data_IF_227870999208
#
_entry.id   IF_227870999208
#
_cell.length_a   1.000
_cell.length_b   1.000
_cell.length_c   1.000
_cell.angle_alpha   90.00
_cell.angle_beta   90.00
_cell.angle_gamma   90.00
#
_symmetry.space_group_name_H-M   'P 1'
#
loop_
_entity.id
_entity.type
_entity.pdbx_description
1 polymer ?
#
# COMPACT_ATOMS: atom_id res chain seq x y z
N UNK A 1 -22.37 2.09 -18.14
CA UNK A 1 -20.86 2.14 -17.27
C UNK A 1 -20.99 0.47 -16.82
N UNK A 2 -19.99 -0.63 -16.80
CA UNK A 2 -20.17 -1.61 -15.55
C UNK A 2 -19.01 -1.72 -15.24
N UNK A 3 -18.80 -1.72 -13.80
CA UNK A 3 -17.22 -1.94 -13.36
C UNK A 3 -17.18 -3.15 -12.17
N UNK A 4 -15.87 -4.11 -13.31
CA UNK A 4 -15.98 -5.33 -12.82
C UNK A 4 -14.51 -5.18 -11.57
N UNK A 5 -14.24 -5.64 -10.51
CA UNK A 5 -13.09 -5.63 -9.72
C UNK A 5 -12.52 -6.97 -9.35
N UNK A 6 -11.28 -6.86 -9.13
CA UNK A 6 -10.22 -8.15 -8.44
C UNK A 6 -9.99 -7.67 -7.66
N UNK A 7 -9.91 -8.41 -6.20
CA UNK A 7 -9.01 -8.00 -5.16
C UNK A 7 -8.34 -8.68 -5.12
N UNK A 8 -7.05 -8.46 -4.77
CA UNK A 8 -5.99 -8.70 -4.34
C UNK A 8 -5.17 -9.12 -3.06
N UNK A 9 -5.35 -10.23 -2.01
CA UNK A 9 -5.11 -10.07 -0.48
C UNK A 9 -3.52 -10.52 -0.58
N UNK A 10 -2.77 -9.83 0.80
CA UNK A 10 -2.08 -10.08 1.14
C UNK A 10 -1.98 -11.43 1.58
N UNK A 11 -2.74 -12.34 2.14
CA UNK A 11 -2.43 -13.67 2.15
C UNK A 11 -3.08 -14.64 1.03
N UNK A 12 -2.94 -14.08 -0.28
CA UNK A 12 -3.65 -14.71 -1.36
C UNK A 12 -2.06 -15.17 -1.36
N UNK A 13 -1.65 -16.76 -1.93
CA UNK A 13 -0.76 -17.52 -2.69
C UNK A 13 -0.37 -17.20 -4.16
N UNK A 14 0.75 -17.79 -4.91
CA UNK A 14 0.80 -17.37 -6.59
C UNK A 14 -0.12 -18.28 -6.93
N UNK A 15 -0.40 -19.42 -6.33
CA UNK A 15 -1.61 -20.37 -7.07
C UNK A 15 -2.70 -19.61 -6.79
N UNK A 16 -3.66 -19.01 -5.80
CA UNK A 16 -5.05 -18.49 -5.34
C UNK A 16 -4.79 -17.36 -6.38
N UNK A 17 -3.84 -16.52 -6.49
CA UNK A 17 -4.15 -15.13 -7.53
C UNK A 17 -4.27 -15.92 -9.41
N UNK A 18 -3.53 -16.81 -9.33
CA UNK A 18 -3.86 -17.70 -10.87
C UNK A 18 -4.82 -18.17 -11.19
N UNK A 19 -5.73 -18.57 -10.03
CA UNK A 19 -7.35 -19.11 -10.00
C UNK A 19 -8.09 -18.01 -9.51
N UNK A 20 -8.05 -17.16 -9.14
CA UNK A 20 -8.56 -15.15 -8.88
C UNK A 20 -8.22 -14.85 -10.52
N UNK A 21 -7.36 -14.90 -11.36
CA UNK A 21 -7.07 -14.28 -12.69
C UNK A 21 -8.04 -15.12 -13.30
N UNK A 22 -8.24 -16.60 -13.38
CA UNK A 22 -8.88 -17.40 -14.28
C UNK A 22 -10.56 -17.24 -13.88
N UNK A 23 -10.83 -17.29 -12.96
CA UNK A 23 -12.42 -16.73 -12.19
C UNK A 23 -12.42 -15.18 -12.67
N UNK A 24 -11.63 -14.60 -12.92
CA UNK A 24 -12.13 -12.67 -13.32
C UNK A 24 -12.30 -13.05 -14.68
N UNK A 25 -11.22 -14.12 -15.58
CA UNK A 25 -11.94 -13.63 -17.14
C UNK A 25 -12.73 -14.88 -17.60
N UNK A 26 -13.30 -15.89 -16.84
CA UNK A 26 -14.48 -16.52 -17.33
C UNK A 26 -15.89 -15.77 -16.67
N UNK A 27 -16.09 -15.23 -15.94
CA UNK A 27 -16.59 -14.11 -15.67
C UNK A 27 -16.79 -12.68 -16.64
N UNK A 28 -15.85 -12.19 -16.96
CA UNK A 28 -15.47 -11.00 -18.29
C UNK A 28 -14.84 -11.72 -19.29
N UNK A 29 -15.97 -12.64 -19.94
CA UNK A 29 -15.42 -13.37 -21.56
C UNK A 29 -15.45 -11.85 -22.36
N UNK A 30 -16.38 -10.59 -22.54
CA UNK A 30 -16.16 -9.33 -23.07
C UNK A 30 -14.94 -8.72 -22.78
N UNK A 31 -14.27 -8.32 -23.97
CA UNK A 31 -13.29 -7.36 -23.83
C UNK A 31 -13.57 -5.99 -23.25
N UNK A 32 -13.26 -5.38 -22.60
CA UNK A 32 -13.49 -3.56 -22.18
C UNK A 32 -13.17 -3.06 -23.21
N UNK A 33 -13.77 -1.81 -22.90
CA UNK A 33 -13.05 -0.72 -23.89
C UNK A 33 -12.12 0.05 -23.24
N UNK A 34 -11.74 0.42 -21.85
CA UNK A 34 -10.70 0.71 -21.65
C UNK A 34 -10.31 -0.22 -19.39
N UNK A 35 -9.29 0.08 -18.64
CA UNK A 35 -8.99 -0.19 -17.97
C UNK A 35 -8.43 0.77 -17.06
N UNK A 36 -9.18 0.75 -15.87
CA UNK A 36 -8.54 1.72 -14.47
C UNK A 36 -8.16 0.98 -13.37
N UNK A 37 -6.59 1.07 -13.40
CA UNK A 37 -5.99 0.27 -11.91
C UNK A 37 -5.86 1.36 -11.19
N UNK A 38 -6.40 1.33 -9.97
CA UNK A 38 -6.33 2.18 -8.60
C UNK A 38 -5.31 0.84 -7.82
N UNK A 39 -3.64 1.73 -8.26
CA UNK A 39 -2.95 1.23 -7.73
C UNK A 39 -2.09 0.03 -8.67
N UNK A 40 -0.46 -0.01 -8.38
CA UNK A 40 0.20 -0.51 -9.00
C UNK A 40 0.32 -2.32 -9.42
N UNK A 41 0.13 -2.77 -8.37
CA UNK A 41 -0.23 -4.32 -8.07
C UNK A 41 -0.76 -4.86 -8.77
N UNK A 42 -2.52 -4.41 -9.19
CA UNK A 42 -3.18 -4.77 -9.83
C UNK A 42 -2.94 -4.90 -11.47
N UNK A 43 -1.89 -3.41 -11.52
CA UNK A 43 -1.35 -3.74 -13.03
C UNK A 43 -0.36 -4.65 -12.97
N UNK A 44 0.53 -4.70 -11.85
CA UNK A 44 2.03 -5.91 -12.58
C UNK A 44 0.79 -7.11 -12.11
N UNK A 45 0.19 -7.52 -11.71
CA UNK A 45 -0.39 -8.87 -11.67
C UNK A 45 -1.54 -9.22 -12.81
N UNK A 46 -1.86 -8.41 -13.29
CA UNK A 46 -2.73 -8.56 -14.40
C UNK A 46 -2.49 -8.42 -15.84
N UNK A 47 -1.48 -7.23 -16.33
CA UNK A 47 -1.50 -6.82 -17.33
C UNK A 47 -0.55 -7.92 -18.42
N UNK A 48 -0.15 -8.59 -18.06
CA UNK A 48 0.35 -9.66 -19.29
C UNK A 48 -0.66 -10.87 -19.63
N UNK A 49 -1.79 -10.64 -18.70
CA UNK A 49 -2.82 -12.00 -18.71
C UNK A 49 -3.90 -11.12 -19.65
N UNK A 50 -3.94 -9.77 -18.93
CA UNK A 50 -4.99 -9.08 -20.28
C UNK A 50 -4.44 -8.96 -21.48
N UNK A 51 -3.57 -8.80 -21.53
CA UNK A 51 -2.80 -8.99 -23.10
C UNK A 51 -2.94 -10.01 -24.31
N UNK A 52 -2.58 -10.98 -23.15
CA UNK A 52 -3.22 -12.46 -24.12
C UNK A 52 -4.15 -12.66 -24.22
N UNK A 53 -5.65 -12.02 -23.45
CA UNK A 53 -6.85 -12.26 -23.50
C UNK A 53 -7.59 -11.47 -24.34
N UNK A 54 -7.27 -10.42 -24.16
CA UNK A 54 -7.82 -8.97 -24.80
C UNK A 54 -7.06 -8.20 -25.91
N UNK A 55 -5.76 -8.42 -25.88
CA UNK A 55 -4.78 -7.66 -26.78
C UNK A 55 -4.61 -6.39 -26.03
N UNK A 56 -4.41 -5.27 -26.98
CA UNK A 56 -3.83 -4.25 -26.26
C UNK A 56 -5.16 -3.52 -25.78
N UNK A 57 -5.64 -2.98 -24.76
CA UNK A 57 -6.75 -1.91 -24.49
C UNK A 57 -6.29 -0.84 -23.58
N UNK A 58 -6.38 0.74 -24.22
CA UNK A 58 -6.54 1.08 -23.08
C UNK A 58 -6.19 1.57 -21.75
N UNK A 59 -5.29 1.59 -20.68
CA UNK A 59 -5.02 1.47 -19.62
C UNK A 59 -4.62 2.49 -19.00
N UNK A 60 -5.34 3.21 -18.14
CA UNK A 60 -4.85 3.97 -16.91
C UNK A 60 -4.16 3.00 -15.37
N UNK A 61 -2.93 3.28 -15.22
CA UNK A 61 -2.33 2.85 -13.85
C UNK A 61 -2.26 4.26 -13.17
N UNK A 62 -2.40 4.06 -11.94
CA UNK A 62 -2.29 5.38 -10.97
C UNK A 62 -1.40 4.61 -9.98
N UNK A 63 -0.55 5.45 -8.89
CA UNK A 63 0.46 4.91 -8.27
C UNK A 63 0.48 5.87 -7.27
N UNK A 64 1.04 5.24 -6.16
CA UNK A 64 1.22 6.15 -4.98
C UNK A 64 2.25 6.68 -4.96
N UNK A 65 3.13 5.67 -5.59
CA UNK A 65 4.62 5.73 -4.99
C UNK A 65 5.36 6.29 -6.67
N UNK A 66 4.27 6.13 -8.14
CA UNK A 66 5.63 6.45 -9.10
C UNK A 66 6.74 5.15 -9.50
N UNK A 67 6.45 4.09 -8.77
CA UNK A 67 6.94 3.32 -9.07
C UNK A 67 6.77 1.53 -8.71
N UNK A 68 7.03 0.81 -9.16
CA UNK A 68 6.55 -0.65 -9.11
C UNK A 68 8.10 -1.54 -9.09
N UNK A 69 7.96 -2.68 -7.89
CA UNK A 69 8.76 -3.93 -8.69
C UNK A 69 8.65 -4.30 -9.22
N UNK A 70 9.70 -4.90 -10.10
CA UNK A 70 9.92 -5.73 -11.09
C UNK A 70 8.85 -7.24 -11.43
N UNK A 71 9.22 -7.81 -10.21
CA UNK A 71 8.93 -8.59 -9.47
C UNK A 71 7.25 -9.38 -9.13
N UNK A 72 6.73 -9.99 -9.26
CA UNK A 72 5.18 -10.49 -9.08
C UNK A 72 5.50 -11.21 -7.51
N UNK A 73 6.88 -11.52 -7.20
CA UNK A 73 6.67 -11.50 -5.42
C UNK A 73 6.29 -10.36 -4.59
N UNK A 74 6.06 -9.19 -5.22
CA UNK A 74 5.82 -7.61 -4.97
C UNK A 74 4.30 -7.66 -4.03
N UNK A 75 3.24 -8.41 -4.33
CA UNK A 75 2.22 -8.25 -3.28
C UNK A 75 2.61 -8.66 -2.02
N UNK A 76 3.76 -9.27 -1.34
CA UNK A 76 3.18 -9.21 -0.08
C UNK A 76 4.74 -9.05 0.71
N UNK A 77 5.41 -8.43 0.16
CA UNK A 77 6.77 -7.54 0.88
C UNK A 77 7.42 -6.97 -0.21
N UNK A 78 8.03 -5.84 0.22
CA UNK A 78 9.29 -5.24 -0.57
C UNK A 78 10.48 -5.62 0.74
N UNK A 79 11.73 -6.47 -0.54
CA UNK A 79 12.56 -7.04 -0.55
C UNK A 79 13.94 -6.00 -0.49
N UNK A 80 14.96 -5.73 -0.03
CA UNK A 80 15.83 -5.26 -0.30
C UNK A 80 16.59 -5.50 -1.74
N UNK A 81 16.35 -6.28 -2.21
CA UNK A 81 17.02 -7.28 -3.69
C UNK A 81 15.92 -6.76 -4.85
N UNK A 82 14.49 -6.29 -4.41
CA UNK A 82 13.44 -6.10 -5.46
C UNK A 82 14.05 -5.11 -6.09
N UNK A 83 13.83 -5.32 -7.63
CA UNK A 83 14.45 -4.27 -8.52
C UNK A 83 13.38 -3.31 -8.92
N UNK A 84 13.55 -1.90 -8.36
CA UNK A 84 12.02 -1.15 -8.24
C UNK A 84 12.09 -0.35 -9.78
N UNK A 85 11.09 0.09 -10.45
CA UNK A 85 11.23 0.93 -12.11
C UNK A 85 10.24 1.48 -11.73
N UNK A 86 10.62 2.70 -12.28
CA UNK A 86 9.49 3.66 -12.62
C UNK A 86 8.25 3.56 -13.05
N UNK A 87 7.45 4.15 -12.84
CA UNK A 87 5.99 3.62 -13.57
C UNK A 87 6.17 4.03 -15.32
N UNK A 88 6.39 4.69 -15.43
CA UNK A 88 7.07 5.25 -17.01
C UNK A 88 7.29 3.84 -17.32
N UNK A 89 8.22 3.46 -17.13
CA UNK A 89 8.97 1.71 -17.72
C UNK A 89 8.50 1.31 -17.71
N UNK A 90 7.26 0.95 -16.94
CA UNK A 90 6.80 -0.40 -16.14
C UNK A 90 5.56 -0.37 -17.63
N UNK A 91 5.06 0.79 -17.41
CA UNK A 91 3.74 1.24 -18.57
C UNK A 91 3.98 0.67 -20.35
N UNK A 92 5.69 0.86 -20.30
CA UNK A 92 6.18 1.04 -21.91
C UNK A 92 5.78 -0.28 -22.47
N UNK A 93 5.47 -0.04 -23.48
CA UNK A 93 5.09 -1.15 -24.56
C UNK A 93 4.03 -1.71 -24.25
N UNK A 94 3.09 -1.16 -23.75
CA UNK A 94 1.63 -1.40 -23.37
C UNK A 94 1.06 -0.30 -23.96
N UNK A 95 -0.29 -0.28 -24.33
CA UNK A 95 -1.12 0.93 -24.67
C UNK A 95 -2.16 1.21 -22.65
N UNK A 96 -0.51 1.67 -22.45
CA UNK A 96 -1.18 2.25 -21.26
C UNK A 96 -0.09 3.78 -20.78
N UNK A 97 -0.98 3.99 -19.76
CA UNK A 97 -0.34 5.69 -19.00
C UNK A 97 -0.51 5.17 -17.82
N UNK A 98 0.74 6.30 -17.35
CA UNK A 98 0.59 6.23 -15.99
C UNK A 98 0.51 7.61 -15.06
N UNK A 99 -0.82 7.76 -14.33
CA UNK A 99 -0.94 8.80 -13.07
C UNK A 99 -0.69 8.61 -11.55
N UNK A 100 0.54 8.99 -11.26
CA UNK A 100 0.97 9.42 -10.28
C UNK A 100 0.37 10.12 -9.43
N UNK A 101 0.08 9.79 -7.94
CA UNK A 101 -1.16 10.49 -6.94
C UNK A 101 -0.01 10.29 -5.72
N UNK A 102 0.82 10.86 -5.63
CA UNK A 102 2.25 11.26 -4.20
C UNK A 102 1.14 11.02 -3.25
N UNK A 103 1.62 10.60 -2.20
CA UNK A 103 1.06 10.75 -0.63
C UNK A 103 2.02 11.96 -0.32
N UNK A 104 1.55 13.00 0.52
CA UNK A 104 2.16 14.22 1.02
C UNK A 104 2.72 13.93 2.34
N UNK A 105 3.49 13.01 2.67
CA UNK A 105 4.17 12.35 4.09
C UNK A 105 4.94 13.45 4.57
N UNK A 106 5.84 14.92 3.79
CA UNK A 106 5.86 15.48 4.55
C UNK A 106 5.04 17.04 5.04
N UNK A 107 4.28 17.15 4.43
CA UNK A 107 2.70 18.06 4.38
C UNK A 107 2.00 17.58 5.70
N UNK A 108 2.08 15.79 5.91
CA UNK A 108 1.23 15.83 6.98
C UNK A 108 1.80 15.57 8.20
N UNK A 109 2.96 15.68 8.05
CA UNK A 109 4.30 15.94 9.42
C UNK A 109 3.97 16.95 9.77
N UNK A 110 4.41 18.11 8.66
CA UNK A 110 3.99 19.31 9.39
C UNK A 110 2.81 20.06 9.91
N UNK A 111 1.74 19.52 8.90
CA UNK A 111 0.05 19.47 9.87
C UNK A 111 0.22 19.36 10.89
N UNK A 112 0.24 17.72 11.13
CA UNK A 112 0.98 17.27 12.82
C UNK A 112 1.14 17.93 14.13
N UNK A 113 2.33 18.74 13.41
CA UNK A 113 3.18 19.72 13.90
C UNK A 113 2.40 21.22 14.45
N UNK A 114 1.94 21.62 13.55
CA UNK A 114 0.48 22.67 13.62
C UNK A 114 -0.40 22.45 14.35
N UNK A 115 -1.07 21.27 14.13
CA UNK A 115 -2.12 21.16 15.49
C UNK A 115 -1.50 20.30 16.94
N UNK A 116 -0.73 19.71 17.04
CA UNK A 116 0.13 19.45 18.25
C UNK A 116 1.30 20.69 18.64
N UNK A 117 1.34 21.48 19.03
CA UNK A 117 2.82 22.44 19.10
C UNK A 117 4.18 22.04 19.74
N UNK A 118 3.52 21.33 21.09
CA UNK A 118 4.35 20.36 21.78
C UNK A 118 4.75 18.78 21.51
N UNK A 119 4.49 18.66 19.91
CA UNK A 119 5.07 17.22 19.66
C UNK A 119 6.46 16.90 20.01
N UNK A 120 6.02 15.11 20.36
CA UNK A 120 7.77 14.98 20.79
C UNK A 120 7.81 14.00 20.19
N UNK A 121 6.94 13.35 19.90
CA UNK A 121 6.86 11.34 19.39
C UNK A 121 5.69 11.69 18.72
N UNK A 122 5.48 10.66 17.41
CA UNK A 122 5.39 10.42 16.37
C UNK A 122 5.23 8.34 16.32
N UNK A 123 4.03 7.94 16.33
CA UNK A 123 3.51 6.61 16.33
C UNK A 123 2.76 6.41 14.80
N UNK A 124 3.71 5.77 14.00
CA UNK A 124 3.33 5.42 13.10
C UNK A 124 3.19 4.22 12.62
N UNK A 125 1.55 3.69 12.09
CA UNK A 125 0.93 2.54 12.38
C UNK A 125 0.82 1.76 10.73
N UNK A 126 1.41 1.15 10.83
CA UNK A 126 1.34 0.02 9.45
C UNK A 126 1.67 -1.08 9.31
N UNK A 127 1.05 -1.93 7.67
CA UNK A 127 1.19 -3.77 7.43
C UNK A 127 2.80 -3.57 6.81
N UNK A 128 2.83 -4.63 6.08
CA UNK A 128 4.28 -4.65 5.36
C UNK A 128 4.00 -4.86 4.01
N UNK A 129 2.79 -3.95 3.57
CA UNK A 129 3.01 -4.16 1.82
C UNK A 129 3.89 -3.18 1.31
N UNK A 130 4.24 -3.25 -0.32
CA UNK A 130 4.82 -2.10 -0.52
C UNK A 130 5.11 -0.87 -0.33
N UNK A 131 3.46 -0.30 -0.55
CA UNK A 131 3.40 1.45 -0.20
C UNK A 131 3.73 1.30 1.31
N UNK A 132 3.32 0.60 2.62
CA UNK A 132 3.70 0.91 3.87
C UNK A 132 5.07 0.96 3.83
N UNK A 133 5.72 0.22 3.54
CA UNK A 133 7.09 0.40 3.87
C UNK A 133 7.62 1.54 2.78
N UNK A 134 7.29 2.16 1.73
CA UNK A 134 7.67 3.33 0.97
C UNK A 134 7.77 4.45 2.11
N UNK A 135 5.88 4.46 2.53
CA UNK A 135 5.48 5.30 3.37
C UNK A 135 6.92 5.69 4.60
N UNK A 136 6.94 4.46 5.12
CA UNK A 136 8.13 4.28 6.09
C UNK A 136 9.07 4.99 5.73
N UNK A 137 9.79 4.88 4.50
CA UNK A 137 11.26 5.19 4.27
C UNK A 137 10.99 6.33 4.01
N UNK A 138 10.02 6.94 3.19
CA UNK A 138 9.90 8.59 2.77
C UNK A 138 9.67 9.50 4.36
N UNK A 139 8.98 8.21 5.48
CA UNK A 139 8.80 9.21 6.48
C UNK A 139 9.89 9.60 7.41
N UNK A 140 10.82 8.43 7.41
CA UNK A 140 12.24 8.27 8.27
C UNK A 140 12.92 9.50 7.40
N UNK A 141 13.07 9.54 5.81
CA UNK A 141 13.78 10.67 5.11
C UNK A 141 13.38 11.99 5.57
N UNK A 142 12.05 12.03 5.93
CA UNK A 142 11.49 13.34 5.99
C UNK A 142 11.49 13.97 8.00
N UNK A 143 11.66 13.06 8.49
CA UNK A 143 11.75 13.28 9.94
C UNK A 143 13.00 14.44 10.20
N UNK A 144 14.39 14.06 9.74
CA UNK A 144 15.39 14.82 9.72
C UNK A 144 15.17 16.29 9.34
N UNK A 145 14.22 16.20 8.88
CA UNK A 145 13.96 17.80 8.07
C UNK A 145 12.92 18.76 8.80
N UNK A 146 12.09 17.95 8.81
CA UNK A 146 10.20 18.25 8.86
C UNK A 146 9.97 18.25 10.78
N UNK A 147 11.11 17.09 11.52
CA UNK A 147 10.68 17.09 12.80
C UNK A 147 11.87 16.68 13.94
N UNK A 148 13.08 17.39 13.54
CA UNK A 148 14.62 16.93 13.94
C UNK A 148 14.56 16.69 15.68
N UNK A 149 13.39 17.66 16.05
CA UNK A 149 13.22 17.78 17.44
C UNK A 149 12.77 16.60 18.20
N UNK A 150 11.88 15.71 17.45
CA UNK A 150 10.97 14.33 17.57
C UNK A 150 11.32 13.25 17.23
N UNK A 151 10.64 12.47 17.96
CA UNK A 151 11.04 11.07 17.40
C UNK A 151 9.82 10.11 16.86
N UNK A 152 9.73 9.50 15.52
CA UNK A 152 8.61 8.23 15.37
C UNK A 152 9.34 7.15 15.55
N UNK A 153 8.50 6.81 16.54
CA UNK A 153 8.28 4.97 16.33
C UNK A 153 7.44 3.85 15.67
N UNK A 154 8.18 3.30 14.38
CA UNK A 154 7.32 2.60 13.71
C UNK A 154 6.79 0.91 14.56
N UNK A 155 5.58 0.69 14.34
CA UNK A 155 4.94 0.05 14.92
C UNK A 155 4.22 -0.94 13.66
N UNK A 156 4.96 -1.60 12.75
CA UNK A 156 4.64 -2.83 11.83
C UNK A 156 4.30 -3.79 11.82
N UNK A 157 3.25 -4.56 11.53
CA UNK A 157 2.25 -5.72 11.41
C UNK A 157 3.11 -6.91 11.38
N UNK A 158 3.34 -7.84 12.05
CA UNK A 158 4.34 -8.73 11.92
C UNK A 158 5.46 -8.69 12.90
N UNK A 159 5.92 -7.31 12.78
CA UNK A 159 7.35 -6.80 14.08
C UNK A 159 6.99 -6.86 15.28
N UNK A 160 5.47 -6.57 15.10
CA UNK A 160 4.93 -6.25 17.37
C UNK A 160 3.71 -7.36 16.99
N UNK A 161 3.53 -7.68 18.30
CA UNK A 161 1.97 -8.17 18.38
C UNK A 161 0.96 -6.90 18.75
N UNK A 162 -0.42 -7.16 18.47
CA UNK A 162 -1.36 -6.38 18.66
C UNK A 162 -1.22 -6.09 20.08
N UNK A 163 -1.25 -6.46 21.07
CA UNK A 163 -1.41 -6.61 22.66
C UNK A 163 -0.69 -5.74 22.73
N UNK A 164 0.88 -5.43 22.24
CA UNK A 164 2.09 -4.62 22.15
C UNK A 164 1.68 -3.43 21.56
N UNK A 165 1.30 -3.15 20.07
CA UNK A 165 0.55 -2.23 20.28
C UNK A 165 -0.52 -1.09 21.18
N UNK A 166 -1.55 -2.06 21.29
CA UNK A 166 -2.49 -1.63 22.15
C UNK A 166 -2.16 -1.26 23.81
N UNK A 167 -1.20 -1.74 24.26
CA UNK A 167 -0.40 -1.54 25.62
C UNK A 167 0.34 0.21 25.03
N UNK A 168 1.16 0.47 23.92
CA UNK A 168 1.35 1.59 23.37
C UNK A 168 0.42 2.84 23.37
N UNK A 169 -0.52 2.60 22.90
CA UNK A 169 -1.70 3.78 22.33
C UNK A 169 -1.91 3.78 23.75
N UNK A 170 -2.21 2.67 24.99
CA UNK A 170 -2.93 2.80 26.25
C UNK A 170 -2.12 3.81 26.94
N UNK A 171 -0.97 3.95 26.73
CA UNK A 171 -0.33 4.78 27.81
C UNK A 171 -0.51 6.19 27.41
N UNK A 172 -0.89 6.63 28.78
CA UNK A 172 -0.81 7.81 28.92
C UNK A 172 0.16 9.23 28.51
N UNK A 173 -0.17 9.95 28.31
CA UNK A 173 0.70 11.35 27.32
C UNK A 173 -0.23 12.39 28.21
N UNK A 174 0.29 12.94 29.52
CA UNK A 174 -0.18 14.03 29.99
C UNK A 174 0.20 15.30 29.57
N UNK A 175 1.17 15.22 28.17
CA UNK A 175 1.55 16.35 28.31
C UNK A 175 0.95 16.73 26.35
N UNK A 176 -0.19 15.89 26.15
CA UNK A 176 -0.67 15.66 24.99
C UNK A 176 0.64 16.02 23.43
N UNK A 177 1.50 15.00 23.48
CA UNK A 177 3.20 15.47 22.67
C UNK A 177 3.20 14.11 22.17
N UNK A 178 2.18 12.88 21.91
CA UNK A 178 1.81 12.21 21.13
C UNK A 178 1.31 12.40 19.53
N UNK A 179 1.42 11.99 18.87
CA UNK A 179 0.80 11.72 17.64
C UNK A 179 0.27 10.40 16.92
N UNK A 180 -0.65 9.71 16.37
CA UNK A 180 -0.65 8.36 16.31
C UNK A 180 -1.24 8.85 14.61
N UNK A 181 -0.45 8.39 13.71
CA UNK A 181 -0.20 7.71 12.13
C UNK A 181 -0.66 6.75 11.68
N UNK A 182 -1.87 6.26 11.42
CA UNK A 182 -2.52 5.40 11.02
C UNK A 182 -2.67 4.78 9.44
N UNK A 183 -1.63 4.43 8.68
CA UNK A 183 -2.18 4.02 7.28
C UNK A 183 -3.06 2.80 7.39
N UNK A 184 -2.02 1.54 7.96
CA UNK A 184 -3.13 -0.02 7.42
C UNK A 184 -2.71 -0.87 8.61
N UNK A 185 -3.08 -1.69 8.84
CA UNK A 185 -2.85 -3.21 9.79
C UNK A 185 -3.39 -3.74 9.38
N UNK A 186 -3.17 -4.67 8.38
CA UNK A 186 -3.75 -5.86 7.95
C UNK A 186 -2.87 -7.61 8.14
N UNK A 187 -3.39 -7.89 9.17
CA UNK A 187 -2.36 -9.39 9.47
C UNK A 187 -2.89 -10.69 8.19
N UNK A 188 -1.94 -11.22 8.40
CA UNK A 188 -1.87 -12.19 7.82
C UNK A 188 -3.09 -13.57 7.86
N UNK A 189 -3.20 -13.30 9.38
CA UNK A 189 -4.34 -14.53 9.85
C UNK A 189 -5.66 -13.66 9.68
N UNK A 190 -6.83 -14.04 9.28
CA UNK A 190 -7.79 -13.52 9.61
C UNK A 190 -8.25 -13.58 10.98
N UNK A 191 -9.09 -12.39 11.93
CA UNK A 191 -9.23 -12.69 13.20
C UNK A 191 -10.95 -13.56 13.12
N UNK A 192 -9.92 -14.40 13.91
CA UNK A 192 -10.94 -15.90 13.92
C UNK A 192 -12.37 -15.64 14.71
N UNK A 193 -11.94 -14.26 15.82
CA UNK A 193 -13.27 -14.00 16.54
C UNK A 193 -13.84 -12.59 15.77
N UNK A 194 -15.13 -13.18 15.17
CA UNK A 194 -16.43 -12.38 14.77
C UNK A 194 -16.81 -11.95 16.67
N UNK A 195 -16.52 -12.21 17.66
CA UNK A 195 -17.10 -12.10 18.82
C UNK A 195 -16.98 -10.55 19.53
N UNK A 196 -16.26 -9.66 18.65
CA UNK A 196 -15.72 -8.47 19.15
C UNK A 196 -16.91 -7.18 18.56
N UNK A 197 -17.45 -7.28 18.01
CA UNK A 197 -18.24 -6.54 16.87
C UNK A 197 -20.00 -7.05 17.32
N UNK A 198 -19.82 -6.42 18.46
CA UNK A 198 -20.70 -5.39 18.76
C UNK A 198 -20.40 -4.47 20.15
#
# INVERSE_FOLDING_TARGET
LRIDHISVMLVDTPEKLKEKQEVFFEANKKKPDGIIYLGVNGWAFMRDKIREKWGDIPTLVCSETGEMAENECYFNQRHSSDRVIPLQEAVKGYNATGLVIPYYVKGSIDLVKELIPGLKRLIFISDRRYVSTWLRDEMEKHMETSFPEGKVDFYTEGSCSMDSLLAVLSEKDPHRATAVMYYSWITEKPFLNHSLLY
#
